data_IF_675537622178
#
_entry.id   IF_675537622178
#
_cell.length_a   1.000
_cell.length_b   1.000
_cell.length_c   1.000
_cell.angle_alpha   90.00
_cell.angle_beta   90.00
_cell.angle_gamma   90.00
#
_symmetry.space_group_name_H-M   'P 1'
#
loop_
_entity.id
_entity.type
_entity.pdbx_description
1 polymer ?
#
# COMPACT_ATOMS: atom_id res chain seq x y z
N UNK A 1 -14.53 -59.46 64.73
CA UNK A 1 -13.72 -58.80 65.51
C UNK A 1 -12.25 -58.15 64.32
N UNK A 2 -12.77 -57.32 63.46
CA UNK A 2 -12.24 -55.93 63.86
C UNK A 2 -10.54 -55.85 63.42
N UNK A 3 -10.41 -55.06 62.36
CA UNK A 3 -8.98 -54.07 62.58
C UNK A 3 -7.80 -54.63 61.39
N UNK A 4 -8.13 -54.67 60.39
CA UNK A 4 -7.12 -53.52 59.79
C UNK A 4 -7.08 -53.80 57.64
N UNK A 5 -8.19 -53.35 57.92
CA UNK A 5 -7.94 -52.42 56.17
C UNK A 5 -6.82 -51.41 56.67
N UNK A 6 -6.32 -50.97 55.26
CA UNK A 6 -4.85 -49.65 55.66
C UNK A 6 -3.94 -50.03 55.24
N UNK A 7 -3.78 -50.61 53.81
CA UNK A 7 -3.02 -50.54 52.98
C UNK A 7 -3.03 -50.44 51.74
N UNK A 8 -3.79 -49.77 51.31
CA UNK A 8 -4.42 -49.13 50.22
C UNK A 8 -4.09 -47.77 49.51
N UNK A 9 -3.47 -47.67 50.18
CA UNK A 9 -2.63 -46.08 49.20
C UNK A 9 -1.61 -46.21 49.53
N UNK A 10 -0.61 -46.11 48.29
CA UNK A 10 1.13 -45.87 47.43
C UNK A 10 1.49 -46.66 46.91
N UNK A 11 1.27 -46.68 45.41
CA UNK A 11 1.95 -47.21 44.01
C UNK A 11 1.16 -46.80 42.83
N UNK A 12 0.66 -45.74 43.19
CA UNK A 12 -0.34 -45.29 41.87
C UNK A 12 -0.19 -43.82 41.59
N UNK A 13 1.45 -43.42 41.34
CA UNK A 13 1.55 -41.85 41.09
C UNK A 13 3.27 -41.75 41.37
N UNK A 14 3.89 -41.74 40.09
CA UNK A 14 4.87 -41.45 39.73
C UNK A 14 5.04 -41.73 37.83
N UNK A 15 3.62 -41.29 37.37
CA UNK A 15 3.74 -40.75 35.33
C UNK A 15 2.62 -39.99 35.14
N UNK A 16 3.10 -38.71 36.05
CA UNK A 16 2.53 -37.45 35.51
C UNK A 16 3.40 -36.44 35.79
N UNK A 17 3.86 -35.58 34.64
CA UNK A 17 4.55 -33.98 34.76
C UNK A 17 6.20 -34.19 34.63
N UNK A 18 6.27 -34.49 33.36
CA UNK A 18 7.33 -33.93 33.09
C UNK A 18 6.95 -33.66 31.52
N UNK A 19 6.18 -33.06 31.04
CA UNK A 19 6.19 -31.76 30.00
C UNK A 19 6.52 -30.53 30.65
N UNK A 20 7.53 -29.96 30.76
CA UNK A 20 7.92 -29.49 31.77
C UNK A 20 9.12 -28.41 30.22
N UNK A 21 8.11 -27.53 29.79
CA UNK A 21 8.56 -26.25 28.89
C UNK A 21 9.46 -27.18 27.47
N UNK A 22 8.37 -27.17 26.71
CA UNK A 22 8.90 -26.73 25.30
C UNK A 22 9.31 -25.51 25.50
N UNK A 23 10.52 -25.17 25.11
CA UNK A 23 11.15 -23.49 25.44
C UNK A 23 10.21 -23.35 24.43
N UNK A 24 9.33 -22.11 24.28
CA UNK A 24 9.04 -21.28 22.91
C UNK A 24 10.01 -21.10 22.14
N UNK A 25 10.39 -21.98 20.80
CA UNK A 25 11.03 -21.25 20.00
C UNK A 25 10.82 -20.00 19.25
N UNK A 26 11.80 -19.59 19.99
CA UNK A 26 12.02 -17.76 19.79
C UNK A 26 11.64 -17.40 18.29
N UNK A 27 10.01 -16.74 18.14
CA UNK A 27 10.13 -16.58 16.73
C UNK A 27 10.88 -15.33 16.12
N UNK A 28 11.47 -15.35 14.86
CA UNK A 28 11.02 -16.38 13.97
C UNK A 28 12.45 -16.85 14.23
N UNK A 29 12.22 -18.63 13.92
CA UNK A 29 13.40 -19.77 13.59
C UNK A 29 13.05 -20.53 12.11
N UNK A 30 12.88 -19.65 11.21
CA UNK A 30 12.48 -20.26 9.76
C UNK A 30 12.30 -18.98 8.99
N UNK A 31 13.07 -19.10 8.37
CA UNK A 31 12.26 -17.82 7.00
C UNK A 31 11.56 -17.57 7.36
N UNK A 32 11.41 -15.59 6.28
CA UNK A 32 9.77 -15.48 6.64
C UNK A 32 9.73 -14.94 5.07
N UNK A 33 8.55 -15.24 4.61
CA UNK A 33 7.97 -14.53 3.05
C UNK A 33 7.09 -12.99 3.60
N UNK A 34 7.73 -12.22 2.36
CA UNK A 34 7.45 -10.85 2.49
C UNK A 34 6.63 -10.80 0.95
N UNK A 35 5.24 -11.09 1.01
CA UNK A 35 4.15 -10.86 -0.29
C UNK A 35 4.25 -9.80 -0.87
N UNK A 36 4.54 -9.64 -2.46
CA UNK A 36 4.34 -8.26 -2.61
C UNK A 36 3.44 -8.06 -4.00
N UNK A 37 2.57 -7.52 -3.88
CA UNK A 37 1.45 -7.24 -4.93
C UNK A 37 1.37 -7.03 -6.62
N UNK A 38 2.12 -6.45 -6.92
CA UNK A 38 2.70 -6.03 -7.99
C UNK A 38 4.44 -6.92 -8.44
N UNK A 39 4.89 -6.67 -9.84
CA UNK A 39 5.68 -6.93 -10.33
C UNK A 39 6.98 -6.26 -9.93
N UNK A 40 8.01 -7.70 -10.29
CA UNK A 40 9.04 -6.81 -9.54
C UNK A 40 9.61 -5.43 -10.11
N UNK A 41 11.08 -4.71 -9.11
CA UNK A 41 11.51 -3.40 -10.11
C UNK A 41 10.37 -2.08 -9.78
N UNK A 42 8.70 -2.63 -9.46
CA UNK A 42 8.01 -1.43 -8.97
C UNK A 42 9.00 -0.49 -7.83
N UNK A 43 7.80 0.77 -7.58
CA UNK A 43 8.17 1.21 -6.14
C UNK A 43 7.97 0.63 -5.04
N UNK A 44 6.70 -0.79 -5.18
CA UNK A 44 6.32 -1.53 -3.83
C UNK A 44 7.76 -2.80 -3.51
N UNK A 45 8.05 -2.99 -4.61
CA UNK A 45 8.91 -4.09 -4.72
C UNK A 45 10.19 -3.66 -4.15
N UNK A 46 10.99 -2.57 -4.47
CA UNK A 46 11.92 -1.53 -4.30
C UNK A 46 12.01 -1.38 -2.53
N UNK A 47 10.72 -1.05 -2.14
CA UNK A 47 10.60 -0.96 -0.17
C UNK A 47 10.39 -2.02 0.31
N UNK A 48 9.82 -3.18 -0.11
CA UNK A 48 9.50 -4.36 0.43
C UNK A 48 11.22 -4.69 0.85
N UNK A 49 11.97 -4.89 -0.91
CA UNK A 49 13.53 -5.62 -0.56
C UNK A 49 13.82 -4.54 0.58
N UNK A 50 14.27 -3.64 0.67
CA UNK A 50 14.73 -2.58 1.87
C UNK A 50 14.09 -2.79 3.05
N UNK A 51 13.09 -2.72 3.14
CA UNK A 51 12.81 -3.29 4.87
C UNK A 51 12.96 -4.95 5.22
N UNK A 52 12.75 -5.70 4.13
CA UNK A 52 13.02 -6.89 3.90
C UNK A 52 14.20 -7.25 4.39
N UNK A 53 15.45 -6.62 3.67
CA UNK A 53 16.54 -7.34 4.26
C UNK A 53 16.71 -6.48 5.87
N UNK A 54 16.48 -5.25 6.22
CA UNK A 54 16.34 -4.74 7.58
C UNK A 54 16.28 -5.69 8.43
N UNK A 55 14.84 -5.91 7.94
CA UNK A 55 13.91 -7.53 9.11
C UNK A 55 14.80 -8.36 9.05
N UNK A 56 15.34 -8.93 8.04
CA UNK A 56 16.52 -10.10 7.95
C UNK A 56 17.39 -10.09 9.50
N UNK A 57 18.36 -8.84 9.30
CA UNK A 57 19.47 -8.70 10.14
C UNK A 57 18.48 -8.40 11.24
N UNK A 58 17.76 -7.64 11.22
CA UNK A 58 17.09 -7.83 12.76
C UNK A 58 17.12 -8.83 13.76
N UNK A 59 15.70 -9.87 12.69
CA UNK A 59 15.41 -11.53 13.35
C UNK A 59 16.58 -12.46 13.06
N UNK A 60 17.28 -12.60 12.67
CA UNK A 60 18.52 -13.36 12.72
C UNK A 60 17.76 -14.31 11.55
N UNK A 61 16.52 -14.23 10.76
CA UNK A 61 16.10 -14.76 9.87
C UNK A 61 15.96 -14.32 8.31
N UNK A 62 16.22 -15.24 7.06
CA UNK A 62 15.90 -14.89 6.24
C UNK A 62 14.66 -14.36 5.99
N UNK A 63 14.65 -12.85 5.19
CA UNK A 63 12.84 -12.70 4.56
C UNK A 63 12.88 -12.64 3.29
N UNK A 64 12.30 -13.54 2.66
CA UNK A 64 12.27 -14.19 0.72
C UNK A 64 11.13 -13.04 0.29
N UNK A 65 11.40 -11.99 -0.37
CA UNK A 65 10.44 -11.55 -1.02
C UNK A 65 9.97 -11.86 -2.96
N UNK A 66 8.73 -12.03 -2.62
CA UNK A 66 7.43 -13.25 -3.63
C UNK A 66 6.62 -11.91 -4.35
N UNK A 67 7.33 -11.71 -5.24
CA UNK A 67 5.89 -10.68 -6.07
C UNK A 67 4.66 -11.65 -6.62
N UNK A 68 3.67 -11.54 -6.24
CA UNK A 68 2.16 -11.89 -6.87
C UNK A 68 1.54 -11.12 -7.60
N UNK A 69 1.22 -10.33 -8.35
CA UNK A 69 0.68 -9.45 -9.24
C UNK A 69 -0.57 -9.84 -9.61
N UNK A 70 -1.32 -8.68 -10.13
CA UNK A 70 -2.57 -9.06 -10.61
C UNK A 70 -3.81 -8.97 -10.04
N UNK A 71 -5.00 -8.37 -10.60
CA UNK A 71 -6.54 -7.81 -9.89
C UNK A 71 -6.27 -6.55 -8.93
N UNK A 72 -5.23 -5.61 -9.68
CA UNK A 72 -5.18 -4.50 -8.35
C UNK A 72 -4.67 -4.97 -7.12
N UNK A 73 -3.82 -6.01 -7.16
CA UNK A 73 -3.31 -6.34 -6.09
C UNK A 73 -4.19 -7.52 -5.52
N UNK A 74 -5.53 -8.01 -5.32
CA UNK A 74 -6.35 -8.67 -4.67
C UNK A 74 -5.68 -9.92 -4.89
N UNK A 75 -4.99 -10.76 -5.68
CA UNK A 75 -4.49 -11.87 -5.72
C UNK A 75 -3.40 -12.07 -4.93
N UNK A 76 -2.58 -10.97 -4.62
CA UNK A 76 -1.66 -11.32 -3.43
C UNK A 76 -2.54 -11.21 -2.28
N UNK A 77 -3.46 -9.95 -1.76
CA UNK A 77 -4.11 -9.88 -0.33
C UNK A 77 -4.68 -11.78 -0.52
N UNK A 78 -5.42 -12.51 -0.92
CA UNK A 78 -6.27 -13.82 -1.55
C UNK A 78 -5.36 -14.20 -0.43
N UNK A 79 -4.18 -14.46 -1.55
CA UNK A 79 -2.62 -15.62 -0.73
C UNK A 79 -2.64 -15.82 0.58
N UNK A 80 -1.94 -14.13 0.73
CA UNK A 80 -1.83 -13.69 2.34
C UNK A 80 -3.23 -14.06 2.93
N UNK A 81 -4.21 -13.81 2.89
CA UNK A 81 -4.99 -14.02 4.50
C UNK A 81 -5.25 -15.12 4.35
N UNK A 82 -5.31 -16.17 3.49
CA UNK A 82 -4.66 -17.60 4.05
C UNK A 82 -3.89 -17.95 4.31
N UNK A 83 -2.85 -17.67 4.51
CA UNK A 83 -1.77 -18.16 5.25
C UNK A 83 -2.01 -17.88 6.82
N UNK A 84 -1.30 -18.99 7.11
CA UNK A 84 -0.98 -18.69 9.06
C UNK A 84 -0.82 -17.53 9.74
N UNK A 85 -1.51 -17.53 10.47
CA UNK A 85 -1.03 -16.59 11.71
C UNK A 85 0.13 -16.10 12.68
N UNK A 86 1.09 -16.86 12.22
CA UNK A 86 2.11 -17.15 12.96
C UNK A 86 3.41 -16.53 12.31
N UNK A 87 2.96 -14.86 11.45
CA UNK A 87 4.16 -14.08 11.34
C UNK A 87 5.41 -14.76 10.13
N UNK A 88 5.15 -15.98 9.81
CA UNK A 88 6.03 -16.52 8.56
C UNK A 88 5.82 -15.80 7.00
N UNK A 89 4.39 -15.44 7.08
CA UNK A 89 3.71 -14.73 6.05
C UNK A 89 3.44 -13.18 6.47
N UNK A 90 3.94 -12.17 5.66
CA UNK A 90 3.25 -10.74 6.06
C UNK A 90 3.15 -10.19 4.68
N UNK A 91 2.38 -8.99 4.12
CA UNK A 91 2.72 -8.22 2.76
C UNK A 91 2.94 -6.85 3.13
N UNK A 92 3.12 -6.26 2.04
CA UNK A 92 3.42 -4.88 1.68
C UNK A 92 2.06 -4.46 1.14
N UNK A 93 1.74 -4.15 1.44
CA UNK A 93 0.02 -3.61 1.05
C UNK A 93 -0.56 -1.58 0.36
N UNK A 94 -1.27 -1.78 -0.20
CA UNK A 94 -1.34 -0.21 -0.09
C UNK A 94 -2.78 -0.24 0.30
N UNK A 95 -3.06 1.40 -0.15
CA UNK A 95 -4.66 1.85 0.09
C UNK A 95 -5.38 1.54 -1.06
N UNK A 96 -4.92 1.38 -2.02
CA UNK A 96 -5.40 1.13 -3.31
C UNK A 96 -6.08 -0.70 -3.06
N UNK A 97 -5.62 -1.51 -1.87
CA UNK A 97 -5.59 -3.05 -1.76
C UNK A 97 -6.57 -3.01 -0.57
N UNK A 98 -6.57 -2.24 0.40
CA UNK A 98 -6.55 -2.30 1.49
C UNK A 98 -8.32 -1.30 1.67
N UNK A 99 -8.45 -0.16 1.05
CA UNK A 99 -9.55 1.07 0.99
C UNK A 99 -9.68 0.91 -0.23
N UNK A 100 -9.23 1.13 -1.56
CA UNK A 100 -10.15 1.13 -2.97
C UNK A 100 -10.75 -0.22 -3.16
N UNK A 101 -10.59 -1.30 -3.53
CA UNK A 101 -10.85 -2.48 -4.05
C UNK A 101 -12.24 -2.67 -3.11
N UNK A 102 -12.27 -2.88 -1.89
CA UNK A 102 -13.36 -3.28 -1.65
C UNK A 102 -14.82 -2.54 -1.92
N UNK A 103 -14.39 -1.13 -2.46
CA UNK A 103 -15.55 -0.42 -2.33
C UNK A 103 -16.10 -0.06 -4.20
N UNK A 104 -14.95 -0.92 -4.98
CA UNK A 104 -14.94 -0.30 -6.46
C UNK A 104 -15.66 -1.67 -6.88
N UNK A 105 -15.35 -2.88 -6.49
CA UNK A 105 -15.23 -4.21 -7.13
C UNK A 105 -16.53 -4.90 -6.34
N UNK A 106 -17.47 -5.71 -7.22
CA UNK A 106 -18.80 -6.44 -6.95
C UNK A 106 -18.54 -7.79 -5.88
N UNK A 107 -16.92 -8.22 -5.91
CA UNK A 107 -16.06 -9.18 -5.04
C UNK A 107 -15.33 -8.95 -4.99
N UNK A 108 -14.52 -8.31 -3.90
CA UNK A 108 -13.52 -8.79 -2.91
C UNK A 108 -13.40 -10.59 -1.90
N UNK A 109 -12.46 -10.90 -2.17
CA UNK A 109 -12.20 -12.20 -1.51
C UNK A 109 -12.39 -12.28 -0.17
N UNK A 110 -11.58 -10.79 0.16
CA UNK A 110 -11.34 -10.51 1.69
C UNK A 110 -12.04 -9.06 1.89
N UNK A 111 -12.30 -9.19 3.54
CA UNK A 111 -12.52 -8.43 4.38
C UNK A 111 -11.62 -7.64 5.12
N UNK A 112 -10.83 -6.01 4.73
CA UNK A 112 -9.80 -5.36 4.61
C UNK A 112 -9.77 -5.01 6.18
N UNK A 113 -10.80 -5.10 7.09
CA UNK A 113 -10.84 -4.84 8.50
C UNK A 113 -11.03 -5.86 9.34
N UNK A 114 -11.33 -7.36 8.66
CA UNK A 114 -10.86 -8.43 9.56
C UNK A 114 -10.22 -9.46 9.28
N UNK A 115 -9.77 -9.27 7.80
CA UNK A 115 -8.97 -10.40 7.85
C UNK A 115 -7.41 -10.57 7.53
N UNK A 116 -7.20 -8.86 8.05
CA UNK A 116 -5.86 -8.84 8.16
C UNK A 116 -5.72 -8.14 9.91
N UNK A 117 -4.33 -8.62 10.21
CA UNK A 117 -3.77 -7.80 11.20
C UNK A 117 -2.63 -6.34 10.72
N UNK A 118 -2.87 -5.03 10.69
CA UNK A 118 -1.98 -3.86 10.39
C UNK A 118 -0.72 -4.38 10.80
N UNK A 119 0.39 -3.77 10.65
CA UNK A 119 2.02 -3.54 11.31
C UNK A 119 1.88 -2.23 11.47
N UNK A 120 1.95 -1.51 10.06
CA UNK A 120 2.19 -0.21 10.43
C UNK A 120 2.35 0.86 8.30
N UNK A 121 1.86 1.95 8.35
CA UNK A 121 1.59 2.77 7.24
C UNK A 121 3.33 2.76 7.21
N UNK A 122 3.87 2.29 6.25
CA UNK A 122 5.69 2.45 6.33
C UNK A 122 5.81 3.94 5.79
N UNK A 123 5.36 4.67 4.54
CA UNK A 123 5.55 5.43 3.90
C UNK A 123 3.91 6.18 3.47
N UNK A 124 3.58 7.51 3.24
CA UNK A 124 3.02 8.24 2.18
C UNK A 124 3.73 7.95 0.83
N UNK A 125 3.30 8.01 -0.08
CA UNK A 125 3.61 8.22 -1.62
C UNK A 125 2.94 9.21 -2.33
N UNK A 126 3.02 10.49 -2.29
CA UNK A 126 2.29 11.34 -3.25
C UNK A 126 2.03 10.89 -4.22
N UNK A 127 0.60 11.01 -4.63
CA UNK A 127 0.41 10.89 -6.13
C UNK A 127 0.86 12.38 -6.96
N UNK A 128 1.70 12.88 -8.08
CA UNK A 128 1.48 14.16 -9.26
C UNK A 128 0.92 13.35 -10.56
N UNK A 129 0.06 14.61 -11.03
CA UNK A 129 -0.02 14.79 -11.91
C UNK A 129 1.19 14.69 -12.87
N UNK A 130 1.27 14.35 -13.84
CA UNK A 130 2.11 14.36 -15.18
C UNK A 130 1.82 14.21 -16.81
N UNK A 131 2.72 15.10 -17.10
CA UNK A 131 2.77 15.34 -18.81
C UNK A 131 3.87 14.73 -19.61
N UNK A 132 4.27 14.36 -20.52
CA UNK A 132 5.35 14.41 -21.34
C UNK A 132 5.92 16.22 -21.55
N UNK A 133 6.99 15.95 -21.63
CA UNK A 133 8.37 17.20 -21.80
C UNK A 133 7.96 18.71 -22.20
N UNK A 134 7.16 18.00 -23.31
CA UNK A 134 6.78 19.10 -24.45
C UNK A 134 5.57 18.81 -24.61
N UNK A 135 4.92 18.26 -23.78
CA UNK A 135 3.25 18.53 -23.52
C UNK A 135 3.05 20.02 -23.73
N UNK A 136 1.83 20.80 -24.70
CA UNK A 136 1.10 22.15 -24.38
C UNK A 136 1.21 22.19 -23.30
N UNK A 137 0.60 21.10 -21.94
CA UNK A 137 0.09 22.18 -20.81
C UNK A 137 1.12 22.00 -19.77
N UNK A 138 1.35 23.03 -19.53
CA UNK A 138 2.38 23.70 -18.50
C UNK A 138 2.09 23.90 -17.22
N UNK A 139 0.86 23.96 -17.03
CA UNK A 139 0.20 24.30 -15.51
C UNK A 139 -1.14 23.00 -15.50
N UNK A 140 -1.97 22.61 -14.31
CA UNK A 140 -3.44 22.16 -13.97
C UNK A 140 -4.64 23.04 -14.64
N UNK A 141 -4.34 24.41 -14.42
CA UNK A 141 -5.30 25.06 -15.33
C UNK A 141 -5.28 25.19 -16.86
N UNK A 142 -4.23 24.60 -17.33
CA UNK A 142 -4.09 24.30 -18.84
C UNK A 142 -4.72 22.93 -19.54
N UNK A 143 -4.55 21.67 -18.07
CA UNK A 143 -5.49 20.82 -18.64
C UNK A 143 -6.66 20.71 -17.91
N UNK A 144 -7.28 21.47 -16.84
CA UNK A 144 -8.69 21.92 -16.67
C UNK A 144 -9.15 22.74 -18.35
N UNK A 145 -8.66 23.72 -18.87
CA UNK A 145 -9.46 24.46 -19.50
C UNK A 145 -9.10 24.04 -20.69
N UNK A 146 -8.58 22.99 -21.53
CA UNK A 146 -8.35 21.91 -22.55
C UNK A 146 -9.42 20.90 -22.42
N UNK A 147 -9.57 20.21 -21.42
CA UNK A 147 -10.52 19.17 -20.80
C UNK A 147 -12.00 19.85 -21.00
N UNK A 148 -12.26 20.82 -20.19
CA UNK A 148 -13.67 21.67 -20.40
C UNK A 148 -14.20 22.29 -21.95
N UNK A 149 -12.80 22.35 -22.62
CA UNK A 149 -13.12 22.85 -24.09
C UNK A 149 -13.47 21.50 -25.15
N UNK A 150 -13.33 20.63 -24.36
CA UNK A 150 -13.29 19.02 -25.45
C UNK A 150 -13.08 18.07 -24.40
N UNK A 151 -14.54 17.96 -23.62
CA UNK A 151 -14.95 16.95 -22.62
C UNK A 151 -14.95 15.72 -23.37
N UNK A 152 -14.61 14.46 -22.79
CA UNK A 152 -13.81 13.02 -22.88
C UNK A 152 -12.87 12.80 -24.41
N UNK A 153 -12.16 13.67 -24.19
CA UNK A 153 -11.16 13.91 -25.55
C UNK A 153 -9.78 13.34 -24.57
N UNK A 154 -9.45 14.19 -23.45
CA UNK A 154 -8.45 14.13 -23.02
C UNK A 154 -7.94 12.44 -22.13
N UNK A 155 -6.91 12.14 -21.91
CA UNK A 155 -6.66 10.98 -21.15
C UNK A 155 -6.18 10.83 -20.64
N UNK A 156 -5.95 9.87 -19.35
CA UNK A 156 -4.69 9.82 -18.35
C UNK A 156 -4.85 8.18 -17.63
N UNK A 157 -3.53 7.85 -17.78
CA UNK A 157 -2.96 6.41 -17.51
C UNK A 157 -3.04 6.41 -15.91
N UNK A 158 -3.18 4.61 -16.37
CA UNK A 158 -2.93 3.94 -14.26
C UNK A 158 -2.37 2.62 -14.69
N UNK A 159 -2.23 2.33 -13.38
CA UNK A 159 -1.49 1.23 -13.25
C UNK A 159 -2.69 0.05 -13.03
N UNK A 160 -3.64 0.65 -13.35
CA UNK A 160 -4.90 -0.70 -13.69
C UNK A 160 -5.98 -0.11 -12.73
N UNK A 161 -7.76 -0.83 -13.18
CA UNK A 161 -8.61 -0.08 -12.35
C UNK A 161 -8.31 -0.73 -10.74
N UNK A 162 -8.55 0.68 -10.25
CA UNK A 162 -8.84 0.24 -8.60
C UNK A 162 -7.17 0.71 -7.92
N UNK A 163 -6.21 0.89 -8.44
CA UNK A 163 -5.08 1.57 -7.82
C UNK A 163 -5.40 3.10 -8.10
N UNK A 164 -4.57 3.39 -6.60
CA UNK A 164 -4.53 4.55 -6.39
C UNK A 164 -4.39 5.31 -7.46
N UNK A 165 -3.69 5.55 -8.76
CA UNK A 165 -3.65 6.29 -9.48
C UNK A 165 -4.75 6.71 -10.21
N UNK A 166 -5.43 5.70 -10.82
CA UNK A 166 -6.93 5.41 -11.10
C UNK A 166 -8.15 6.53 -10.22
N UNK A 167 -7.98 6.53 -9.01
CA UNK A 167 -8.95 7.11 -7.87
C UNK A 167 -8.51 8.56 -8.01
N UNK A 168 -6.71 8.86 -8.43
CA UNK A 168 -6.34 10.26 -8.22
C UNK A 168 -6.98 11.33 -9.74
N UNK A 169 -7.00 10.11 -10.64
CA UNK A 169 -7.57 11.10 -11.71
C UNK A 169 -9.28 10.80 -11.93
N UNK A 170 -9.64 10.30 -11.10
CA UNK A 170 -11.39 10.47 -10.94
C UNK A 170 -11.64 11.50 -9.76
N UNK A 171 -11.13 11.18 -8.97
CA UNK A 171 -11.13 12.69 -7.98
C UNK A 171 -10.82 14.03 -8.65
N UNK A 172 -9.58 14.41 -10.08
CA UNK A 172 -9.29 15.06 -10.48
C UNK A 172 -10.87 15.69 -11.27
N UNK A 173 -11.32 14.56 -12.22
CA UNK A 173 -12.06 14.98 -12.70
C UNK A 173 -13.59 15.67 -12.33
N UNK A 174 -13.75 15.50 -10.68
CA UNK A 174 -14.77 14.86 -9.51
C UNK A 174 -14.41 16.56 -8.82
N UNK A 175 -13.34 17.11 -8.87
CA UNK A 175 -12.95 18.52 -8.33
C UNK A 175 -12.57 19.42 -9.40
N UNK A 176 -12.55 19.40 -10.56
CA UNK A 176 -12.35 20.48 -11.35
C UNK A 176 -13.13 20.33 -12.51
N UNK A 177 -14.39 19.13 -12.37
CA UNK A 177 -15.73 19.16 -12.85
C UNK A 177 -15.15 19.19 -14.75
N UNK A 178 -14.42 18.01 -14.58
CA UNK A 178 -13.74 17.63 -16.33
C UNK A 178 -14.02 16.29 -16.35
N UNK A 179 -13.89 15.61 -17.95
CA UNK A 179 -14.11 14.67 -18.26
C UNK A 179 -13.39 14.46 -19.05
N UNK A 180 -11.90 13.45 -18.07
CA UNK A 180 -10.97 12.74 -19.03
C UNK A 180 -11.13 11.40 -18.79
N UNK A 181 -10.86 10.68 -19.87
CA UNK A 181 -10.85 9.61 -20.44
C UNK A 181 -10.02 8.93 -19.24
N UNK A 182 -10.16 7.75 -18.26
CA UNK A 182 -8.77 6.70 -17.89
C UNK A 182 -8.31 5.21 -18.85
N UNK A 183 -7.19 5.63 -19.05
CA UNK A 183 -6.82 4.46 -20.04
C UNK A 183 -5.94 3.14 -18.67
N UNK A 184 -6.32 1.93 -18.41
CA UNK A 184 -5.62 1.32 -17.77
C UNK A 184 -4.85 0.38 -18.72
N UNK A 185 -3.44 -0.02 -17.98
CA UNK A 185 -2.15 -0.84 -18.21
C UNK A 185 -1.88 -1.67 -16.47
N UNK A 186 -1.48 -2.34 -17.36
CA UNK A 186 -1.10 -3.61 -16.59
C UNK A 186 0.59 -3.04 -15.46
N UNK A 187 0.08 -2.48 -14.81
CA UNK A 187 1.20 -1.44 -14.27
C UNK A 187 1.75 0.21 -14.41
N UNK A 188 2.26 0.65 -14.03
CA UNK A 188 2.90 2.21 -13.85
C UNK A 188 3.85 2.02 -15.26
N UNK A 189 4.88 1.09 -15.16
CA UNK A 189 5.81 1.30 -16.70
C UNK A 189 5.35 1.33 -17.92
N UNK A 190 4.58 -0.05 -18.09
CA UNK A 190 3.96 0.47 -19.49
C UNK A 190 2.76 1.94 -20.25
N UNK A 191 2.60 2.32 -18.86
CA UNK A 191 1.45 3.51 -18.47
C UNK A 191 3.00 4.61 -19.03
N UNK A 192 3.73 4.72 -18.25
CA UNK A 192 4.75 6.00 -18.67
C UNK A 192 5.01 5.96 -19.94
N UNK A 193 5.84 4.55 -20.41
CA UNK A 193 6.16 4.46 -22.00
C UNK A 193 5.14 4.75 -22.74
N UNK A 194 4.05 4.82 -22.75
CA UNK A 194 2.93 5.47 -23.63
C UNK A 194 2.93 7.09 -23.29
N UNK A 195 3.06 7.35 -22.36
CA UNK A 195 3.08 8.60 -22.03
C UNK A 195 4.38 9.44 -23.12
N UNK A 196 5.84 8.62 -22.64
CA UNK A 196 6.75 9.23 -23.16
C UNK A 196 6.50 9.23 -24.64
N UNK A 197 5.62 8.26 -25.43
CA UNK A 197 5.39 8.20 -26.68
C UNK A 197 4.26 8.94 -27.30
N UNK A 198 3.51 9.81 -26.56
CA UNK A 198 2.59 10.37 -26.74
C UNK A 198 1.04 9.82 -27.22
N UNK A 199 0.70 8.90 -26.10
CA UNK A 199 -0.18 7.50 -26.73
C UNK A 199 -1.43 8.16 -25.76
N UNK A 200 -1.14 8.78 -24.91
CA UNK A 200 -2.04 8.97 -23.77
C UNK A 200 -1.58 10.79 -23.39
N UNK A 201 -2.09 11.55 -22.62
CA UNK A 201 -1.96 12.94 -22.72
C UNK A 201 -1.41 13.40 -21.20
N UNK A 202 -1.76 12.52 -19.97
CA UNK A 202 -1.15 12.39 -18.62
C UNK A 202 -1.48 11.57 -17.70
N UNK A 203 -0.77 11.42 -16.65
CA UNK A 203 -0.76 9.95 -15.72
C UNK A 203 -0.67 10.40 -14.48
N UNK A 204 -1.07 10.11 -13.40
CA UNK A 204 -1.13 10.33 -12.15
C UNK A 204 -0.12 9.21 -11.26
N UNK A 205 0.70 9.55 -10.88
CA UNK A 205 1.86 8.49 -10.75
C UNK A 205 2.74 9.05 -9.65
N UNK A 206 3.01 8.32 -9.01
CA UNK A 206 3.74 7.82 -7.70
C UNK A 206 5.04 8.97 -7.33
N UNK A 207 5.29 10.12 -6.58
CA UNK A 207 6.51 11.32 -6.72
C UNK A 207 7.74 10.49 -7.20
N UNK A 208 8.33 9.19 -6.55
CA UNK A 208 9.13 8.62 -6.32
C UNK A 208 9.37 8.08 -7.71
N UNK A 209 8.63 7.84 -8.51
CA UNK A 209 8.72 7.48 -10.02
C UNK A 209 8.89 8.64 -11.09
N UNK A 210 8.39 9.71 -10.73
CA UNK A 210 8.33 10.84 -11.49
C UNK A 210 9.79 12.06 -11.15
N UNK A 211 10.07 12.14 -10.49
CA UNK A 211 11.22 13.00 -9.53
C UNK A 211 12.50 12.68 -10.68
N UNK A 212 12.87 11.39 -10.91
CA UNK A 212 14.49 11.46 -11.79
C UNK A 212 14.12 11.39 -13.40
N UNK A 213 12.67 11.77 -13.90
CA UNK A 213 12.00 11.20 -14.94
C UNK A 213 12.12 12.73 -15.15
N UNK A 214 11.58 14.01 -14.00
CA UNK A 214 11.30 15.39 -14.27
C UNK A 214 12.33 15.71 -14.71
N UNK A 215 13.31 15.30 -13.87
CA UNK A 215 15.32 16.02 -13.97
C UNK A 215 16.25 15.72 -14.89
N UNK A 216 15.72 14.09 -15.86
CA UNK A 216 16.01 14.08 -16.92
C UNK A 216 15.41 15.20 -18.02
N UNK A 217 14.11 15.95 -17.49
CA UNK A 217 13.08 16.48 -18.41
C UNK A 217 12.83 15.71 -19.50
N UNK A 218 12.29 14.56 -19.30
CA UNK A 218 11.66 13.32 -20.00
C UNK A 218 9.89 13.78 -19.91
N UNK A 219 9.73 14.21 -18.80
CA UNK A 219 7.94 14.65 -18.25
C UNK A 219 8.34 16.52 -17.50
N UNK A 220 6.88 16.75 -17.32
CA UNK A 220 6.54 17.51 -16.65
C UNK A 220 5.95 17.24 -15.54
N UNK A 221 5.92 18.18 -13.59
CA UNK A 221 4.83 17.54 -13.07
C UNK A 221 4.25 19.24 -12.97
N UNK A 222 2.98 18.76 -13.17
CA UNK A 222 1.97 19.65 -12.58
C UNK A 222 1.52 20.07 -11.65
N UNK A 223 1.13 19.13 -10.66
CA UNK A 223 0.60 19.32 -8.86
C UNK A 223 0.83 18.52 -8.33
N UNK A 224 1.08 18.30 -7.12
CA UNK A 224 0.84 17.18 -5.88
C UNK A 224 -0.64 16.30 -5.19
N UNK A 225 -1.21 15.40 -5.43
CA UNK A 225 -2.09 14.93 -4.84
C UNK A 225 -2.40 15.46 -3.83
N UNK A 226 -1.43 14.88 -2.84
CA UNK A 226 -1.34 15.18 -1.02
C UNK A 226 -1.67 16.21 -0.29
N UNK A 227 -2.44 16.44 0.25
CA UNK A 227 -2.99 17.81 1.19
C UNK A 227 -1.73 18.67 1.12
N UNK A 228 -0.40 18.13 1.35
CA UNK A 228 1.06 18.91 1.93
C UNK A 228 1.84 18.74 0.75
N UNK A 229 2.69 20.05 0.39
CA UNK A 229 3.83 19.66 -0.69
C UNK A 229 4.70 18.49 0.05
N UNK A 230 4.96 17.69 -1.25
CA UNK A 230 5.89 16.79 -0.94
C UNK A 230 7.69 17.50 -0.89
N UNK A 231 8.24 16.91 0.45
CA UNK A 231 9.73 17.73 0.77
C UNK A 231 10.43 17.82 -0.61
N UNK A 232 10.50 16.58 -1.08
CA UNK A 232 11.19 16.17 -2.34
C UNK A 232 10.93 17.02 -3.50
N UNK A 233 9.85 17.78 -3.57
CA UNK A 233 8.95 18.55 -5.00
C UNK A 233 9.02 20.24 -3.92
N UNK A 234 9.45 20.46 -3.36
CA UNK A 234 9.21 21.66 -2.63
C UNK A 234 8.43 22.98 -2.87
N UNK A 235 8.78 23.02 -4.86
CA UNK A 235 8.20 23.69 -5.44
C UNK A 235 7.17 23.18 -6.48
N UNK A 236 6.90 22.19 -6.20
CA UNK A 236 5.62 22.15 -7.23
C UNK A 236 4.09 22.05 -5.85
N UNK A 237 3.37 22.84 -6.66
CA UNK A 237 1.91 22.93 -5.43
C UNK A 237 0.71 21.70 -5.38
N UNK A 238 0.39 21.78 -4.31
CA UNK A 238 -1.35 21.03 -4.16
C UNK A 238 -2.12 21.44 -4.79
N UNK A 239 -2.74 19.87 -5.26
CA UNK A 239 -3.82 20.65 -5.95
C UNK A 239 -5.08 21.49 -5.16
N UNK A 240 -4.90 21.39 -4.11
CA UNK A 240 -5.99 22.26 -3.09
C UNK A 240 -5.15 23.62 -3.25
N UNK A 241 -3.88 24.43 -3.28
CA UNK A 241 -2.97 25.15 -3.40
C UNK A 241 -3.62 26.23 -4.79
N UNK A 242 -3.78 25.01 -6.14
CA UNK A 242 -4.22 25.53 -7.34
C UNK A 242 -5.62 25.47 -7.51
N UNK A 243 -6.24 25.37 -6.35
CA UNK A 243 -7.92 25.61 -6.39
C UNK A 243 -8.39 24.65 -6.21
N UNK A 244 -8.19 23.40 -6.62
CA UNK A 244 -9.02 22.03 -6.50
C UNK A 244 -9.63 21.90 -4.80
N UNK A 245 -10.07 22.38 -4.38
CA UNK A 245 -10.16 22.38 -2.94
C UNK A 245 -10.67 21.10 -2.15
N UNK A 246 -10.36 20.61 -1.01
CA UNK A 246 -10.58 19.18 -0.60
C UNK A 246 -9.45 17.93 -1.28
N UNK A 247 -8.96 18.80 -2.11
CA UNK A 247 -8.46 17.31 -3.16
C UNK A 247 -7.39 16.86 -2.26
N UNK A 248 -7.32 15.36 -2.36
CA UNK A 248 -6.87 14.45 -1.23
C UNK A 248 -6.63 13.04 -2.16
N UNK A 249 -5.92 12.93 -2.85
CA UNK A 249 -5.38 11.85 -3.26
C UNK A 249 -4.01 10.82 -2.61
N UNK A 250 -4.00 11.29 -1.56
CA UNK A 250 -2.48 10.89 -0.94
C UNK A 250 -2.66 9.44 -1.04
N UNK A 251 -1.77 8.63 -1.28
CA UNK A 251 -1.60 7.07 -0.89
C UNK A 251 -0.88 6.34 -0.37
N UNK A 252 -0.82 5.97 0.11
CA UNK A 252 0.25 4.94 1.52
C UNK A 252 0.73 3.55 1.44
N UNK A 253 1.91 3.15 1.39
CA UNK A 253 2.31 1.94 1.38
C UNK A 253 2.51 1.66 2.82
N UNK A 254 1.86 0.18 3.37
CA UNK A 254 1.76 -0.42 4.67
C UNK A 254 2.88 -1.65 4.86
N UNK A 255 2.82 -2.42 5.87
CA UNK A 255 2.77 -3.68 5.94
C UNK A 255 1.56 -4.26 7.11
N UNK A 256 0.90 -5.38 6.42
CA UNK A 256 -0.04 -6.09 6.90
C UNK A 256 0.57 -7.76 7.07
N UNK A 257 -0.79 -8.56 7.63
CA UNK A 257 -0.40 -10.09 7.83
C UNK A 257 -1.90 -10.64 8.47
N UNK A 258 -1.94 -11.49 7.94
CA UNK A 258 -3.37 -12.29 8.09
C UNK A 258 -3.69 -12.03 9.50
N UNK A 259 -4.80 -12.14 10.14
CA UNK A 259 -5.50 -11.73 11.52
C UNK A 259 -5.46 -13.06 12.25
N UNK A 260 -5.40 -12.47 13.48
CA UNK A 260 -5.11 -13.57 14.47
C UNK A 260 -3.67 -13.84 15.06
N UNK A 261 -2.91 -13.19 14.86
CA UNK A 261 -1.49 -13.41 15.17
C UNK A 261 -1.41 -12.81 16.78
N UNK A 262 -0.71 -13.32 17.28
CA UNK A 262 -0.03 -12.90 18.39
C UNK A 262 0.62 -11.76 18.75
N UNK A 263 -0.12 -10.86 20.23
CA UNK A 263 0.69 -9.97 20.33
C UNK A 263 2.49 -9.51 19.91
N UNK A 264 2.61 -10.72 20.43
CA UNK A 264 4.06 -11.34 20.29
C UNK A 264 5.34 -11.02 19.07
N UNK A 265 4.05 -11.68 17.94
CA UNK A 265 4.55 -11.69 16.62
C UNK A 265 4.63 -10.31 16.18
N UNK A 266 3.17 -9.99 16.37
CA UNK A 266 2.44 -8.00 15.57
C UNK A 266 3.57 -7.20 16.46
N UNK A 267 4.45 -7.50 17.55
CA UNK A 267 5.14 -6.44 17.87
C UNK A 267 6.71 -6.67 17.60
N UNK A 268 7.23 -7.95 17.08
CA UNK A 268 8.24 -8.19 16.92
C UNK A 268 8.69 -7.37 15.02
N UNK A 269 7.37 -7.74 14.34
CA UNK A 269 7.60 -7.14 13.42
C UNK A 269 7.41 -6.24 12.60
N UNK A 270 6.24 -5.49 13.86
CA UNK A 270 5.91 -3.98 13.42
C UNK A 270 7.42 -3.28 13.78
N UNK A 271 8.19 -3.26 15.48
CA UNK A 271 9.04 -2.90 15.74
C UNK A 271 10.62 -3.55 14.78
N UNK A 272 10.71 -4.52 13.97
CA UNK A 272 11.54 -4.34 12.88
C UNK A 272 11.64 -3.71 11.98
N UNK A 273 10.44 -3.48 11.27
CA UNK A 273 9.46 -2.53 10.32
C UNK A 273 9.82 -1.49 10.36
N UNK A 274 9.38 -0.50 11.75
CA UNK A 274 9.81 0.46 12.13
C UNK A 274 11.11 1.22 12.22
N UNK A 275 11.89 -0.11 12.75
CA UNK A 275 13.08 0.34 12.77
C UNK A 275 13.84 0.15 11.37
N UNK A 276 13.16 -0.48 10.10
CA UNK A 276 14.26 0.05 9.22
C UNK A 276 13.58 1.07 8.27
N UNK A 277 12.62 1.63 8.51
CA UNK A 277 11.94 2.85 7.72
C UNK A 277 12.67 4.25 8.39
N UNK A 278 12.96 3.66 9.96
CA UNK A 278 13.43 5.00 10.47
C UNK A 278 15.12 5.29 9.68
N UNK A 279 15.97 4.35 10.06
CA UNK A 279 17.45 4.35 9.74
C UNK A 279 17.17 4.67 7.99
N UNK A 280 16.61 4.41 7.27
CA UNK A 280 16.52 4.39 5.87
C UNK A 280 15.73 5.92 5.56
N UNK A 281 15.48 6.49 6.60
CA UNK A 281 14.54 7.97 6.34
C UNK A 281 14.86 8.52 5.25
N UNK A 282 16.46 9.29 5.46
CA UNK A 282 16.78 10.24 4.82
C UNK A 282 16.80 9.25 3.09
N UNK A 283 16.93 8.12 2.66
CA UNK A 283 16.98 7.83 1.41
C UNK A 283 15.77 7.84 1.27
N UNK A 284 14.79 7.00 1.89
CA UNK A 284 13.46 7.54 1.46
C UNK A 284 12.57 8.36 0.97
N UNK A 285 12.83 9.47 1.63
CA UNK A 285 12.72 11.10 1.62
C UNK A 285 13.31 11.20 0.42
N UNK A 286 14.92 11.15 0.16
CA UNK A 286 15.55 10.98 -1.26
C UNK A 286 14.55 11.00 -2.49
N UNK A 287 13.64 9.86 -2.25
CA UNK A 287 13.29 9.42 -3.47
C UNK A 287 11.62 9.69 -3.39
N UNK A 288 11.41 10.35 -2.79
CA UNK A 288 10.19 11.18 -2.89
C UNK A 288 9.24 10.88 -1.80
N UNK A 289 9.35 9.51 -1.16
CA UNK A 289 8.34 9.20 -0.02
C UNK A 289 8.52 10.15 1.06
N UNK A 290 7.41 10.22 1.97
CA UNK A 290 7.07 10.52 3.35
C UNK A 290 7.02 9.33 4.16
N UNK A 291 8.15 9.49 5.32
CA UNK A 291 8.42 8.15 6.38
C UNK A 291 7.29 8.17 7.62
N UNK A 292 6.20 7.43 7.66
CA UNK A 292 4.89 7.59 8.47
C UNK A 292 5.60 6.80 9.68
N UNK A 293 5.98 5.17 9.42
CA UNK A 293 6.23 4.47 10.37
C UNK A 293 4.71 4.37 11.46
N UNK A 294 4.20 4.29 11.21
CA UNK A 294 2.61 4.15 12.29
C UNK A 294 2.88 3.31 13.49
N UNK A 295 1.61 3.09 14.20
CA UNK A 295 1.46 2.21 14.88
C UNK A 295 0.02 1.36 13.84
N UNK A 296 0.10 -0.17 14.60
CA UNK A 296 -1.21 -0.51 13.97
C UNK A 296 -2.29 -0.46 13.93
N UNK A 297 -2.95 0.43 14.92
CA UNK A 297 -3.95 1.35 15.64
C UNK A 297 -4.32 2.37 14.35
N UNK A 298 -3.21 3.04 14.27
CA UNK A 298 -3.08 4.27 13.30
C UNK A 298 -3.63 3.63 11.75
N UNK A 299 -2.77 2.46 11.33
CA UNK A 299 -3.10 2.05 10.14
C UNK A 299 -4.38 1.41 9.87
N UNK A 300 -5.53 0.34 11.22
CA UNK A 300 -6.22 0.35 11.15
C UNK A 300 -7.71 1.18 11.31
N UNK A 301 -7.25 2.50 11.32
CA UNK A 301 -8.07 3.65 11.75
C UNK A 301 -7.85 4.48 10.39
N UNK A 302 -7.05 4.31 9.32
CA UNK A 302 -6.65 5.09 8.35
C UNK A 302 -7.45 3.53 7.41
N UNK A 303 -7.73 2.82 7.20
CA UNK A 303 -8.21 1.64 6.46
C UNK A 303 -9.43 2.59 6.54
N UNK A 304 -9.83 2.06 7.65
CA UNK A 304 -11.60 2.97 7.66
C UNK A 304 -12.14 4.10 7.55
N UNK A 305 -11.13 4.85 7.79
CA UNK A 305 -11.65 6.64 7.09
C UNK A 305 -11.54 6.48 5.52
N UNK A 306 -9.89 5.67 4.90
CA UNK A 306 -10.26 5.75 3.62
C UNK A 306 -11.09 4.62 3.08
N UNK A 307 -11.62 3.36 3.29
CA UNK A 307 -12.90 2.98 2.36
C UNK A 307 -14.17 3.89 2.45
N UNK A 308 -14.39 5.10 3.69
CA UNK A 308 -15.42 6.06 3.97
C UNK A 308 -15.36 7.04 2.57
N UNK A 309 -13.82 7.33 2.52
CA UNK A 309 -12.72 8.64 1.61
C UNK A 309 -13.75 8.15 -0.12
N UNK A 310 -13.07 6.74 0.02
CA UNK A 310 -13.03 6.09 -1.76
C UNK A 310 -14.09 5.73 -2.19
N UNK A 311 -15.18 5.61 -1.00
CA UNK A 311 -16.83 4.84 -1.01
C UNK A 311 -17.67 5.73 -1.80
N UNK A 312 -17.17 7.13 -1.40
CA UNK A 312 -17.83 8.43 -1.92
C UNK A 312 -17.08 9.00 -2.96
N UNK A 313 -16.47 9.02 -3.22
CA UNK A 313 -15.63 9.25 -4.65
C UNK A 313 -16.55 7.93 -5.65
N UNK A 314 -16.18 7.03 -5.11
CA UNK A 314 -16.39 5.92 -6.09
C UNK A 314 -18.16 5.96 -6.67
N UNK A 315 -18.49 6.36 -5.60
CA UNK A 315 -20.45 6.51 -6.51
C UNK A 315 -20.54 7.59 -6.83
N UNK A 316 -19.55 9.14 -6.88
CA UNK A 316 -19.88 10.30 -7.42
C UNK A 316 -19.19 9.77 -8.87
N UNK A 317 -18.14 9.11 -9.23
CA UNK A 317 -17.43 8.75 -10.30
C UNK A 317 -18.62 7.47 -11.20
N UNK A 318 -19.38 7.00 -10.58
CA UNK A 318 -20.04 5.63 -10.93
C UNK A 318 -19.16 4.53 -11.52
N UNK A 319 -18.26 4.29 -10.07
CA UNK A 319 -17.53 2.95 -10.35
C UNK A 319 -17.34 2.38 -8.87
N UNK A 320 -18.55 2.84 -8.16
CA UNK A 320 -18.93 1.60 -7.08
C UNK A 320 -19.42 0.38 -7.47
N UNK A 321 -18.77 -0.32 -6.84
CA UNK A 321 -19.54 -1.96 -7.11
C UNK A 321 -19.64 -1.86 -8.48
N UNK A 322 -19.00 -1.69 -9.74
CA UNK A 322 -19.13 -1.92 -10.74
C UNK A 322 -18.34 -2.91 -11.56
N UNK A 323 -17.28 -2.88 -11.33
CA UNK A 323 -16.06 -3.67 -11.81
C UNK A 323 -15.86 -5.15 -10.82
#
# INVERSE_FOLDING_TARGET
>A
MCKKLIKAAAFAGSLMLMHFGAAAQGYPSAPITLVVPYVAGASTDALARLVGQSVSEQLGQPVVVENRSGAGGMIAADHVMQQPSDGYTFMLTTDGILSVNPVIYKKVAYDSLKDFQPLSIAVNAPLVLVVKSDSPFKSVEDVIKAAKSKPGTLTFGSAGVGTSQHMAGEMFNQKAAVDINHVPYRGGAPAMNDLLGGHIDMMFVQSASAVELAKAGKIRILGIGSPERSPALPEVPTFDELGLKGYDSDTWYGFDMPAGASEVVVSKLHAAIVKALKDEKSRLEAEGYVVVASTPQEMHDSIKRNIEKWGELAKLADIYKSK
#
